data_IF_982206792669
#
_entry.id   IF_982206792669
#
_cell.length_a   1.000
_cell.length_b   1.000
_cell.length_c   1.000
_cell.angle_alpha   90.00
_cell.angle_beta   90.00
_cell.angle_gamma   90.00
#
_symmetry.space_group_name_H-M   'P 1'
#
loop_
_entity.id
_entity.type
_entity.pdbx_description
1 polymer ?
#
# COMPACT_ATOMS: atom_id res chain seq x y z
N UNK A 1 20.76 16.89 -12.11
CA UNK A 1 20.13 15.78 -10.88
C UNK A 1 18.97 14.88 -11.27
N UNK A 2 19.27 14.25 -10.82
CA UNK A 2 17.55 13.10 -11.42
C UNK A 2 16.85 13.02 -11.00
N UNK A 3 16.11 13.36 -11.58
CA UNK A 3 14.40 13.55 -11.54
C UNK A 3 13.41 12.25 -10.80
N UNK A 4 14.04 11.17 -11.06
CA UNK A 4 14.11 9.54 -10.31
C UNK A 4 13.57 9.21 -9.40
N UNK A 5 14.05 10.63 -7.88
CA UNK A 5 13.36 10.03 -6.77
C UNK A 5 12.64 10.78 -6.20
N UNK A 6 11.08 11.18 -6.86
CA UNK A 6 10.09 11.84 -6.61
C UNK A 6 9.05 10.94 -6.96
N UNK A 7 8.87 9.68 -7.26
CA UNK A 7 8.53 8.78 -7.17
C UNK A 7 8.28 8.00 -6.04
N UNK A 8 7.06 7.59 -5.68
CA UNK A 8 6.90 6.80 -4.38
C UNK A 8 7.22 5.91 -4.60
N UNK A 9 8.03 5.09 -4.02
CA UNK A 9 8.99 4.22 -3.70
C UNK A 9 8.89 3.09 -2.77
N UNK A 10 8.90 1.61 -2.98
CA UNK A 10 9.11 0.65 -1.74
C UNK A 10 10.79 0.65 -1.42
N UNK A 11 11.09 0.71 -0.35
CA UNK A 11 11.97 0.34 1.05
C UNK A 11 11.87 -0.30 1.85
N UNK A 12 12.98 -1.62 1.38
CA UNK A 12 13.59 -2.53 2.27
C UNK A 12 13.73 -2.61 3.39
N UNK A 13 12.29 -3.03 4.24
CA UNK A 13 12.56 -3.00 5.67
C UNK A 13 13.54 -3.92 5.99
N UNK A 14 14.74 -4.11 6.18
CA UNK A 14 15.36 -5.23 7.68
C UNK A 14 14.71 -5.11 8.09
N UNK A 15 14.14 -6.74 8.74
CA UNK A 15 13.42 -6.96 9.74
C UNK A 15 14.83 -7.31 10.58
N UNK A 16 14.94 -6.75 12.12
CA UNK A 16 16.20 -7.18 12.60
C UNK A 16 16.00 -8.82 12.98
N UNK A 17 16.90 -9.29 12.18
CA UNK A 17 17.40 -10.80 12.30
C UNK A 17 18.08 -10.67 13.52
N UNK A 18 17.01 -10.56 15.13
CA UNK A 18 17.87 -10.84 15.99
C UNK A 18 16.66 -11.11 17.45
N UNK A 19 15.30 -11.49 17.32
CA UNK A 19 14.76 -11.78 18.17
C UNK A 19 14.01 -13.09 17.53
N UNK A 20 14.37 -14.22 17.84
CA UNK A 20 13.58 -15.45 18.49
C UNK A 20 12.57 -15.57 19.64
N UNK A 21 11.43 -15.21 18.69
CA UNK A 21 9.95 -15.31 19.43
C UNK A 21 9.01 -14.66 18.15
N UNK A 22 7.81 -15.46 18.20
CA UNK A 22 6.50 -15.00 17.80
C UNK A 22 6.94 -14.65 15.72
N UNK A 23 5.76 -15.32 15.20
CA UNK A 23 5.81 -15.33 13.89
C UNK A 23 5.94 -13.70 13.75
N UNK A 24 7.00 -13.09 12.60
CA UNK A 24 7.57 -11.67 12.40
C UNK A 24 6.15 -11.61 11.36
N UNK A 25 4.93 -10.85 11.65
CA UNK A 25 4.78 -10.56 9.88
C UNK A 25 5.17 -9.49 9.23
N UNK A 26 5.41 -9.64 7.98
CA UNK A 26 6.10 -9.04 7.15
C UNK A 26 5.67 -7.89 7.21
N UNK A 27 6.40 -7.05 7.25
CA UNK A 27 6.23 -5.02 6.71
C UNK A 27 7.48 -4.65 5.90
N UNK A 28 6.91 -3.57 4.94
CA UNK A 28 7.82 -2.95 4.53
C UNK A 28 7.69 -1.29 4.52
N UNK A 29 8.15 -0.82 4.30
CA UNK A 29 8.21 0.63 4.01
C UNK A 29 7.65 1.64 2.69
N UNK A 30 7.67 2.73 2.69
CA UNK A 30 7.08 3.17 1.13
C UNK A 30 7.72 4.70 1.46
N UNK A 31 8.68 5.07 0.58
CA UNK A 31 8.60 6.82 0.76
C UNK A 31 7.54 7.57 -0.07
N UNK A 32 7.12 8.01 0.20
CA UNK A 32 5.80 9.67 -0.72
C UNK A 32 6.76 10.41 -1.20
N UNK A 33 5.59 10.90 -1.74
CA UNK A 33 6.30 12.18 -3.09
C UNK A 33 7.04 13.25 -2.16
N UNK A 34 6.70 13.36 -0.54
CA UNK A 34 6.89 14.18 0.14
C UNK A 34 8.42 13.73 0.52
N UNK A 35 9.27 12.50 0.54
CA UNK A 35 10.60 11.68 1.24
C UNK A 35 9.77 11.40 2.19
N UNK A 36 8.27 11.26 2.97
CA UNK A 36 8.02 10.89 4.45
C UNK A 36 8.12 8.99 3.33
N UNK A 37 8.10 8.26 5.14
CA UNK A 37 8.13 7.12 4.75
C UNK A 37 6.92 6.50 5.56
N UNK A 38 6.70 5.63 5.10
CA UNK A 38 5.14 4.80 5.38
C UNK A 38 5.37 3.51 5.96
N UNK A 39 5.12 3.00 7.06
CA UNK A 39 5.64 1.74 7.15
C UNK A 39 4.15 0.65 7.10
N UNK A 40 4.44 -0.45 6.29
CA UNK A 40 3.12 -1.08 5.92
C UNK A 40 3.40 -2.81 6.29
N UNK A 41 2.45 -3.23 6.33
CA UNK A 41 2.03 -4.84 6.54
C UNK A 41 2.03 -5.79 5.12
N UNK A 42 2.30 -6.65 4.77
CA UNK A 42 2.58 -7.14 3.89
C UNK A 42 1.24 -8.10 3.95
N UNK A 43 0.14 -8.09 2.98
CA UNK A 43 -1.09 -9.42 2.90
C UNK A 43 -1.13 -9.74 1.55
N UNK A 44 -1.75 -10.79 1.39
CA UNK A 44 -2.16 -11.33 0.10
C UNK A 44 -3.42 -11.08 -0.16
N UNK A 45 -3.65 -10.91 -1.21
CA UNK A 45 -5.19 -10.07 -2.03
C UNK A 45 -6.31 -10.90 -0.88
N UNK A 46 -6.23 -12.10 -0.71
CA UNK A 46 -7.38 -12.56 -0.10
C UNK A 46 -7.22 -13.27 1.43
N UNK A 47 -6.22 -12.22 2.28
CA UNK A 47 -6.54 -12.44 3.22
C UNK A 47 -6.76 -10.85 4.30
N UNK A 48 -7.34 -9.77 2.88
CA UNK A 48 -7.78 -8.57 3.67
C UNK A 48 -9.22 -8.89 3.51
N UNK A 49 -9.64 -8.68 4.33
CA UNK A 49 -12.04 -8.83 4.66
C UNK A 49 -11.71 -7.25 4.15
N UNK A 50 -12.88 -6.85 3.62
CA UNK A 50 -13.28 -5.83 3.07
C UNK A 50 -13.54 -4.77 4.47
N UNK A 51 -14.17 -5.61 5.11
CA UNK A 51 -13.98 -4.44 6.89
C UNK A 51 -13.00 -4.11 6.97
N UNK A 52 -11.82 -4.45 7.29
CA UNK A 52 -10.84 -4.02 7.13
C UNK A 52 -10.02 -2.42 6.80
N UNK A 53 -10.64 -2.08 5.39
CA UNK A 53 -10.52 -1.32 3.84
C UNK A 53 -10.77 0.27 4.44
N UNK A 54 -11.64 0.32 5.43
CA UNK A 54 -12.97 1.82 5.50
C UNK A 54 -11.67 2.54 6.61
N UNK A 55 -10.74 2.38 7.26
CA UNK A 55 -10.02 3.46 8.11
C UNK A 55 -8.56 3.22 7.50
N UNK A 56 -8.05 2.56 6.37
CA UNK A 56 -6.69 2.10 6.49
C UNK A 56 -6.53 2.92 4.39
N UNK A 57 -5.13 3.21 4.46
CA UNK A 57 -4.42 3.19 3.22
C UNK A 57 -4.14 2.09 2.48
N UNK A 58 -4.60 1.45 1.51
CA UNK A 58 -4.31 0.19 1.05
C UNK A 58 -3.31 0.22 -0.63
N UNK A 59 -2.06 -0.17 -0.86
CA UNK A 59 -1.66 -0.03 -1.97
C UNK A 59 -1.41 -2.19 -2.52
N UNK A 60 -1.65 -1.96 -4.25
CA UNK A 60 -1.82 -3.30 -4.45
C UNK A 60 -0.53 -3.23 -5.30
N UNK A 61 0.24 -4.22 -4.97
CA UNK A 61 1.75 -4.44 -5.62
C UNK A 61 1.51 -5.24 -6.50
N UNK A 62 2.16 -5.47 -7.29
CA UNK A 62 2.76 -7.19 -8.03
C UNK A 62 4.10 -6.77 -8.31
N UNK A 63 4.59 -7.92 -8.09
CA UNK A 63 6.02 -8.66 -8.14
C UNK A 63 6.74 -8.73 -9.53
N UNK A 64 7.38 -8.38 -10.13
CA UNK A 64 8.14 -8.75 -11.34
C UNK A 64 9.40 -9.81 -10.97
N UNK A 65 9.87 -10.77 -12.13
CA UNK A 65 11.03 -11.57 -11.72
C UNK A 65 12.03 -11.85 -10.59
N UNK A 66 12.28 -9.88 -10.64
CA UNK A 66 13.54 -9.37 -9.73
C UNK A 66 12.65 -9.87 -8.24
N UNK A 67 12.06 -9.45 -8.00
CA UNK A 67 11.38 -9.48 -6.60
C UNK A 67 10.83 -7.92 -6.69
N UNK A 68 10.84 -6.92 -7.52
CA UNK A 68 10.66 -5.24 -7.31
C UNK A 68 9.30 -5.38 -7.21
N UNK A 69 8.76 -4.54 -6.86
CA UNK A 69 7.44 -3.83 -6.47
C UNK A 69 7.09 -3.01 -7.16
N UNK A 70 6.01 -3.63 -7.75
CA UNK A 70 5.22 -2.57 -8.90
C UNK A 70 4.07 -2.47 -8.21
N UNK A 71 3.49 -0.72 -8.11
CA UNK A 71 2.77 -0.21 -7.42
C UNK A 71 0.96 -0.13 -8.67
N UNK A 72 -0.11 -1.15 -8.59
CA UNK A 72 -0.68 -1.31 -9.34
C UNK A 72 -1.67 -0.19 -8.82
N UNK A 73 -1.92 0.12 -7.47
CA UNK A 73 -3.02 1.04 -7.19
C UNK A 73 -2.83 1.59 -5.74
N UNK A 74 -3.29 3.27 -5.56
CA UNK A 74 -3.68 3.11 -4.09
C UNK A 74 -4.93 3.58 -3.34
N UNK A 75 -5.35 2.96 -2.16
CA UNK A 75 -6.68 3.59 -2.09
C UNK A 75 -6.70 4.01 -0.33
N UNK A 76 -7.59 4.83 -0.17
CA UNK A 76 -7.94 5.14 1.25
C UNK A 76 -9.49 5.61 1.80
N UNK A 77 -9.80 4.97 3.24
CA UNK A 77 -11.18 5.06 3.46
C UNK A 77 -12.10 4.30 2.14
N UNK A 78 -12.22 3.59 1.84
CA UNK A 78 -13.46 2.76 1.18
C UNK A 78 -14.38 1.88 2.04
N UNK A 79 -15.20 2.87 1.45
CA UNK A 79 -16.83 2.29 2.05
C UNK A 79 -16.44 0.50 1.75
N UNK A 80 -17.32 -0.17 2.31
CA UNK A 80 -17.66 -1.38 2.12
C UNK A 80 -17.70 -2.28 0.46
N UNK A 81 -18.55 -1.66 -0.46
CA UNK A 81 -18.45 -1.56 -1.70
C UNK A 81 -17.43 -1.45 -2.49
N UNK A 82 -16.77 -0.02 -2.39
CA UNK A 82 -15.19 0.23 -2.65
C UNK A 82 -14.44 -0.91 -2.31
N UNK A 83 -13.97 -0.88 -1.60
CA UNK A 83 -13.38 -2.12 -1.43
C UNK A 83 -13.24 -3.51 -2.04
N UNK A 84 -14.63 -3.87 -1.98
CA UNK A 84 -14.52 -5.28 -2.69
C UNK A 84 -14.56 -4.62 -4.38
N UNK A 85 -14.89 -3.46 -5.01
CA UNK A 85 -14.69 -3.67 -6.33
C UNK A 85 -13.20 -3.16 -6.39
N UNK A 86 -12.91 -2.41 -5.33
CA UNK A 86 -10.95 -1.72 -5.90
C UNK A 86 -9.86 -3.72 -5.38
N UNK A 87 -10.44 -4.71 -4.24
CA UNK A 87 -9.55 -5.85 -4.30
C UNK A 87 -9.62 -6.70 -5.79
N UNK A 88 -11.21 -6.74 -6.32
CA UNK A 88 -11.68 -7.10 -7.68
C UNK A 88 -10.60 -6.86 -8.53
N UNK A 89 -10.46 -5.39 -8.75
CA UNK A 89 -9.58 -4.56 -9.66
C UNK A 89 -8.13 -5.16 -9.82
N UNK A 90 -7.27 -4.94 -8.51
CA UNK A 90 -6.40 -5.16 -7.85
C UNK A 90 -5.85 -6.74 -8.57
N UNK A 91 -6.49 -7.75 -7.91
CA UNK A 91 -6.36 -8.87 -8.65
C UNK A 91 -6.79 -9.36 -10.62
N UNK A 92 -7.64 -8.87 -10.51
CA UNK A 92 -7.36 -8.79 -12.33
C UNK A 92 -6.25 -7.79 -13.07
N UNK A 93 -5.54 -6.49 -12.16
CA UNK A 93 -4.03 -5.81 -12.30
C UNK A 93 -2.84 -6.98 -12.17
N UNK A 94 -3.49 -8.49 -11.46
CA UNK A 94 -2.20 -8.74 -11.48
C UNK A 94 -1.19 -8.89 -10.02
N UNK A 95 -1.89 -8.09 -8.99
CA UNK A 95 -1.56 -7.80 -7.53
C UNK A 95 -1.51 -9.34 -6.81
N UNK A 96 -0.06 -9.08 -6.71
CA UNK A 96 0.41 -10.52 -5.74
C UNK A 96 0.27 -10.44 -4.20
N UNK A 97 0.14 -9.00 -3.74
CA UNK A 97 0.57 -8.91 -2.70
C UNK A 97 -0.47 -7.21 -2.35
N UNK A 98 -1.09 -6.98 -1.24
CA UNK A 98 -1.52 -5.54 -0.63
C UNK A 98 -1.18 -5.11 0.51
N UNK A 99 -0.43 -4.00 -0.02
CA UNK A 99 0.24 -3.45 2.05
C UNK A 99 -0.91 -2.18 2.22
N UNK A 100 -0.57 -2.43 3.47
CA UNK A 100 -1.55 -2.35 4.35
C UNK A 100 -0.76 -0.90 4.91
N UNK A 101 -0.88 -0.18 5.24
CA UNK A 101 -0.45 1.37 5.85
C UNK A 101 -1.34 1.59 7.21
N UNK A 102 -0.77 2.06 8.64
CA UNK A 102 -1.81 1.89 9.07
C UNK A 102 -3.01 2.17 9.73
N UNK A 103 -4.04 2.16 9.98
CA UNK A 103 -5.31 2.82 10.53
C UNK A 103 -5.00 3.81 11.13
N UNK A 104 -4.88 5.07 10.85
CA UNK A 104 -5.55 6.63 11.51
C UNK A 104 -7.33 6.84 11.39
N UNK A 105 -7.36 7.11 12.80
CA UNK A 105 -8.79 7.57 12.91
C UNK A 105 -9.16 8.99 11.97
N UNK A 106 -8.34 9.55 11.20
CA UNK A 106 -8.45 11.14 10.15
C UNK A 106 -8.70 10.54 8.99
N UNK A 107 -9.73 10.37 8.50
CA UNK A 107 -10.08 10.38 6.53
C UNK A 107 -9.46 11.42 6.07
N UNK A 108 -8.78 12.63 6.37
CA UNK A 108 -8.24 13.83 6.33
C UNK A 108 -6.67 13.23 5.90
N UNK A 109 -6.26 12.62 7.16
CA UNK A 109 -4.84 12.24 7.05
C UNK A 109 -4.51 10.70 6.13
N UNK A 110 -5.50 9.83 6.19
CA UNK A 110 -5.45 8.85 5.02
C UNK A 110 -5.53 8.99 3.41
N UNK A 111 -6.44 10.29 3.27
CA UNK A 111 -6.26 10.54 1.95
C UNK A 111 -4.72 11.73 1.51
N UNK A 112 -4.45 12.27 2.38
CA UNK A 112 -3.29 13.22 2.29
C UNK A 112 -1.94 11.99 1.99
N UNK A 113 -1.69 10.98 3.16
CA UNK A 113 -0.80 9.66 2.75
C UNK A 113 -1.11 9.22 1.25
N UNK A 114 -2.29 8.91 0.97
CA UNK A 114 -3.23 8.16 -0.38
C UNK A 114 -2.10 8.90 -1.67
N UNK A 115 -2.35 10.13 -1.49
CA UNK A 115 -2.18 11.63 -2.52
C UNK A 115 -0.33 11.07 -2.35
N UNK A 116 0.00 11.35 -1.63
CA UNK A 116 1.81 11.07 -1.14
C UNK A 116 2.41 9.53 -1.75
N UNK A 117 1.45 8.83 -2.01
CA UNK A 117 2.08 7.63 -2.38
C UNK A 117 1.12 7.46 -3.59
N UNK A 118 0.96 8.16 -4.28
CA UNK A 118 0.06 8.03 -5.59
C UNK A 118 -0.31 9.41 -6.33
N UNK A 119 0.64 10.34 -6.14
CA UNK A 119 0.88 12.07 -6.40
C UNK A 119 0.23 12.14 -8.07
N UNK A 120 -0.24 11.08 -8.60
CA UNK A 120 -0.49 11.51 -10.43
C UNK A 120 -2.10 10.32 -10.44
N UNK A 121 -2.22 9.78 -9.20
CA UNK A 121 -3.64 9.37 -9.75
C UNK A 121 -4.87 10.29 -9.24
N UNK A 122 -5.00 10.97 -10.63
CA UNK A 122 -5.94 12.21 -10.51
C UNK A 122 -6.62 11.60 -11.65
N UNK A 123 -7.67 10.55 -11.70
CA UNK A 123 -8.90 11.31 -13.02
C UNK A 123 -9.14 9.44 -12.88
N UNK A 124 -10.13 8.57 -12.14
CA UNK A 124 -11.39 8.04 -12.13
C UNK A 124 -11.52 7.46 -10.91
N UNK A 125 -12.43 7.59 -10.50
CA UNK A 125 -12.96 7.33 -9.40
C UNK A 125 -14.37 8.45 -9.18
N UNK A 126 -15.22 8.89 -10.14
CA UNK A 126 -16.70 9.13 -9.86
C UNK A 126 -17.24 8.30 -10.14
#
# INVERSE_FOLDING_TARGET
>A
MAVIDLLPREELMLSEAGRRSTRAIPMTAWRGASGRRYVARIHKPHELEPDEATRIVVIGIARDEGGNAHRRGVASGLDRASAESWLLRMRHSGCTEIHVHRTTADAAECRAIARDLSPFANGAHR
#
